data_IF_448592036715
#
_entry.id   IF_448592036715
#
_cell.length_a   1.000
_cell.length_b   1.000
_cell.length_c   1.000
_cell.angle_alpha   90.00
_cell.angle_beta   90.00
_cell.angle_gamma   90.00
#
_symmetry.space_group_name_H-M   'P 1'
#
loop_
_entity.id
_entity.type
_entity.pdbx_description
1 polymer ?
#
# COMPACT_ATOMS: atom_id res chain seq x y z
N UNK A 1 -1.10 18.48 -3.53
CA UNK A 1 0.01 16.67 -4.28
C UNK A 1 -0.49 15.50 -3.45
N UNK A 2 -1.41 15.79 -2.78
CA UNK A 2 -2.95 14.57 -2.44
C UNK A 2 -3.80 14.40 -3.29
N UNK A 3 -4.65 13.17 -3.65
CA UNK A 3 -4.21 11.89 -3.71
C UNK A 3 -2.80 11.84 -4.58
N UNK A 4 -2.01 10.95 -3.78
CA UNK A 4 -0.97 10.33 -4.51
C UNK A 4 -0.94 8.83 -4.36
N UNK A 5 -0.49 7.94 -5.16
CA UNK A 5 -0.89 7.11 -5.37
C UNK A 5 0.66 6.10 -6.28
N UNK A 6 0.43 4.59 -5.75
CA UNK A 6 1.88 3.92 -6.29
C UNK A 6 1.36 2.72 -6.49
N UNK A 7 2.36 1.39 -6.95
CA UNK A 7 2.50 0.09 -7.02
C UNK A 7 3.72 -0.66 -6.66
N UNK A 8 3.07 -1.25 -5.72
CA UNK A 8 4.74 -2.17 -5.07
C UNK A 8 4.44 -3.76 -6.37
N UNK A 9 5.09 -3.71 -6.79
CA UNK A 9 5.49 -5.06 -7.73
C UNK A 9 5.50 -6.22 -6.60
N UNK A 10 5.03 -7.29 -6.91
CA UNK A 10 5.52 -8.80 -5.99
C UNK A 10 4.52 -8.66 -4.70
N UNK A 11 4.75 -10.22 -4.02
CA UNK A 11 4.27 -10.36 -2.72
C UNK A 11 4.50 -9.23 -1.86
N UNK A 12 3.75 -8.62 -0.65
CA UNK A 12 4.39 -8.01 0.47
C UNK A 12 4.77 -9.51 1.31
N UNK A 13 5.76 -8.66 2.14
CA UNK A 13 6.52 -9.50 3.42
C UNK A 13 5.08 -9.11 4.60
N UNK A 14 5.32 -9.95 5.46
CA UNK A 14 4.83 -9.86 6.54
C UNK A 14 5.30 -9.33 7.86
N UNK A 15 4.86 -8.31 8.41
CA UNK A 15 5.87 -7.31 9.64
C UNK A 15 6.29 -8.78 10.52
N UNK A 16 5.25 -10.34 10.64
CA UNK A 16 5.69 -11.20 11.68
C UNK A 16 6.22 -11.94 10.54
N UNK A 17 6.77 -11.49 9.93
CA UNK A 17 7.99 -12.95 9.50
C UNK A 17 9.34 -13.02 9.70
N UNK A 18 9.92 -14.17 10.27
CA UNK A 18 10.99 -14.86 11.05
C UNK A 18 12.25 -14.32 9.99
N UNK A 19 12.33 -14.33 8.92
CA UNK A 19 13.49 -13.90 7.81
C UNK A 19 13.11 -12.34 7.73
N UNK A 20 13.59 -11.43 8.84
CA UNK A 20 14.58 -10.02 8.79
C UNK A 20 14.84 -9.65 7.57
N UNK A 21 16.17 -10.73 6.94
CA UNK A 21 16.50 -10.08 5.68
C UNK A 21 15.39 -9.75 4.69
N UNK A 22 14.33 -10.68 4.63
CA UNK A 22 13.06 -10.48 3.49
C UNK A 22 12.23 -9.21 3.54
N UNK A 23 12.28 -9.02 5.04
CA UNK A 23 10.98 -7.82 5.59
C UNK A 23 12.19 -6.34 5.16
N UNK A 24 13.41 -6.22 5.64
CA UNK A 24 14.15 -5.32 5.50
C UNK A 24 14.05 -4.41 3.72
N UNK A 25 14.61 -6.11 2.99
CA UNK A 25 14.65 -6.20 1.28
C UNK A 25 13.35 -5.14 1.20
N UNK A 26 11.87 -5.86 1.64
CA UNK A 26 10.49 -5.52 1.65
C UNK A 26 10.56 -3.71 1.56
N UNK A 27 11.27 -2.99 3.17
CA UNK A 27 10.89 -1.77 3.23
C UNK A 27 11.79 -1.12 2.32
N UNK A 28 13.09 -1.77 2.50
CA UNK A 28 14.07 -0.87 1.26
C UNK A 28 13.32 -0.73 0.26
N UNK A 29 12.24 -1.92 -0.96
CA UNK A 29 11.79 -1.42 -2.03
C UNK A 29 10.81 -0.56 -2.10
N UNK A 30 10.18 -0.62 -1.09
CA UNK A 30 8.94 0.65 -0.60
C UNK A 30 9.85 2.28 -0.59
N UNK A 31 10.74 2.05 0.46
CA UNK A 31 11.11 3.31 0.04
C UNK A 31 11.74 3.50 -0.91
N UNK A 32 12.78 3.02 -1.70
CA UNK A 32 12.90 3.08 -3.53
C UNK A 32 11.82 3.34 -3.98
N UNK A 33 10.62 2.95 -4.17
CA UNK A 33 9.56 3.24 -5.27
C UNK A 33 9.01 5.10 -4.67
N UNK A 34 8.71 4.79 -3.60
CA UNK A 34 8.25 5.98 -3.35
C UNK A 34 8.97 7.22 -3.31
N UNK A 35 10.63 7.08 -2.86
CA UNK A 35 11.39 8.55 -3.16
C UNK A 35 11.58 8.75 -4.66
N UNK A 36 11.15 7.72 -5.66
CA UNK A 36 11.18 7.82 -7.20
C UNK A 36 10.10 8.98 -7.71
N UNK A 37 8.56 8.15 -6.90
CA UNK A 37 7.43 8.64 -7.66
C UNK A 37 6.96 10.38 -6.74
N UNK A 38 7.20 10.32 -6.00
CA UNK A 38 7.28 11.75 -4.49
C UNK A 38 8.17 12.45 -5.53
N UNK A 39 7.08 13.45 -6.00
CA UNK A 39 7.50 14.99 -6.67
C UNK A 39 7.62 16.02 -5.61
N UNK A 40 7.28 15.86 -3.64
CA UNK A 40 7.39 16.88 -3.25
C UNK A 40 9.05 17.15 -2.69
N UNK A 41 9.69 18.45 -2.73
CA UNK A 41 10.52 18.35 -1.59
C UNK A 41 10.90 18.04 -0.53
N UNK A 42 9.43 17.84 0.14
CA UNK A 42 9.40 17.97 1.67
C UNK A 42 7.91 16.50 1.55
N UNK A 43 8.08 15.92 3.07
CA UNK A 43 7.03 15.44 3.48
C UNK A 43 5.85 16.22 3.74
N UNK A 44 4.67 14.99 3.74
CA UNK A 44 3.54 16.02 4.50
C UNK A 44 3.33 15.88 5.72
N UNK A 45 2.99 17.60 6.39
CA UNK A 45 2.87 17.52 7.76
C UNK A 45 2.28 17.19 8.23
N UNK A 46 0.60 16.74 7.91
CA UNK A 46 -0.35 16.47 8.18
C UNK A 46 -1.44 15.42 8.06
N UNK A 47 -2.22 14.68 8.82
CA UNK A 47 -3.11 14.03 9.03
C UNK A 47 -3.19 13.56 7.09
N UNK A 48 -2.90 11.79 7.22
CA UNK A 48 -3.42 11.04 6.37
C UNK A 48 -4.18 9.58 6.20
N UNK A 49 -4.82 9.79 5.02
CA UNK A 49 -5.73 8.43 5.08
C UNK A 49 -4.62 7.39 4.06
N UNK A 50 -3.84 6.71 4.82
CA UNK A 50 -3.47 4.95 4.02
C UNK A 50 -3.79 3.84 3.47
N UNK A 51 -4.52 4.25 2.15
CA UNK A 51 -4.98 2.74 1.71
C UNK A 51 -4.16 2.17 0.79
N UNK A 52 -4.08 0.98 1.30
CA UNK A 52 -2.97 -0.47 1.11
C UNK A 52 -4.01 -1.34 0.43
N UNK A 53 -3.95 -2.05 -0.73
CA UNK A 53 -5.06 -3.05 -1.31
C UNK A 53 -3.97 -3.63 -2.13
N UNK A 54 -3.84 -5.10 -1.26
CA UNK A 54 -2.95 -5.82 -2.00
C UNK A 54 -3.53 -7.08 -3.12
N UNK A 55 -3.45 -6.87 -4.17
CA UNK A 55 -3.84 -7.34 -4.99
C UNK A 55 -3.00 -8.83 -5.01
N UNK A 56 -3.98 -10.01 -4.50
CA UNK A 56 -2.69 -11.81 -4.81
C UNK A 56 -3.75 -12.54 -5.72
N UNK A 57 -2.08 -13.35 -6.68
CA UNK A 57 -2.67 -14.54 -7.14
C UNK A 57 -2.94 -15.48 -5.95
N UNK A 58 -3.69 -16.29 -6.36
CA UNK A 58 -3.77 -17.43 -5.74
C UNK A 58 -5.35 -18.30 -5.62
N UNK A 59 -5.48 -19.68 -6.47
CA UNK A 59 -6.21 -20.02 -6.73
C UNK A 59 -8.23 -19.98 -5.20
N UNK A 60 -9.12 -19.48 -6.37
CA UNK A 60 -10.00 -19.24 -5.38
C UNK A 60 -10.18 -20.54 -4.23
N UNK A 61 -10.40 -20.04 -2.75
CA UNK A 61 -10.37 -21.03 -1.45
C UNK A 61 -9.19 -21.43 -1.36
N UNK A 62 -7.85 -21.03 -2.01
CA UNK A 62 -6.61 -21.51 -1.23
C UNK A 62 -6.02 -19.89 -0.57
N UNK A 63 -6.41 -19.31 0.36
CA UNK A 63 -5.75 -17.96 0.17
C UNK A 63 -4.86 -18.12 1.78
N UNK A 64 -4.60 -19.75 2.45
CA UNK A 64 -4.26 -19.19 3.77
C UNK A 64 -2.83 -18.97 3.53
N UNK A 65 -1.92 -18.78 2.58
CA UNK A 65 -1.00 -18.23 2.46
C UNK A 65 -0.84 -16.88 2.63
N UNK A 66 -1.89 -16.32 2.19
CA UNK A 66 -1.85 -14.35 1.49
C UNK A 66 -1.86 -13.87 3.17
N UNK A 67 -0.61 -13.40 3.02
CA UNK A 67 -0.41 -12.76 4.62
C UNK A 67 -1.84 -11.65 4.72
N UNK A 68 -2.05 -11.28 6.16
CA UNK A 68 -2.81 -10.30 6.75
C UNK A 68 -2.70 -9.04 6.14
N UNK A 69 -3.63 -8.44 6.14
CA UNK A 69 -3.67 -7.10 5.43
C UNK A 69 -2.64 -6.45 6.80
N UNK A 70 -3.35 -6.28 8.11
CA UNK A 70 -2.39 -5.63 9.20
C UNK A 70 -1.01 -5.80 9.17
N UNK A 71 -0.22 -7.29 8.89
CA UNK A 71 0.81 -7.39 8.86
C UNK A 71 1.50 -6.82 7.99
N UNK A 72 0.54 -6.85 6.56
CA UNK A 72 1.36 -5.87 5.21
C UNK A 72 1.74 -4.44 5.72
N UNK A 73 0.63 -3.37 6.27
CA UNK A 73 0.58 -2.42 6.51
C UNK A 73 1.68 -2.02 6.88
N UNK A 74 1.53 -2.36 8.36
CA UNK A 74 2.68 -2.28 9.31
C UNK A 74 4.37 -1.78 8.39
N UNK A 75 4.95 -2.63 7.82
CA UNK A 75 6.17 -2.57 7.04
C UNK A 75 6.18 -1.01 6.12
N UNK A 76 5.36 -1.18 5.08
CA UNK A 76 4.65 -0.34 4.41
C UNK A 76 4.53 1.35 5.25
N UNK A 77 3.82 1.49 6.29
CA UNK A 77 3.63 2.57 6.81
C UNK A 77 4.88 3.32 7.51
N UNK A 78 5.42 2.28 7.77
CA UNK A 78 7.07 2.67 8.27
C UNK A 78 8.68 3.00 7.31
N UNK A 79 7.97 2.82 6.16
CA UNK A 79 8.67 2.63 5.36
C UNK A 79 8.60 4.02 4.57
N UNK A 80 7.65 4.24 4.68
CA UNK A 80 7.10 5.75 4.11
C UNK A 80 6.77 7.09 4.88
N UNK A 81 7.03 7.04 6.30
CA UNK A 81 7.33 7.83 6.98
C UNK A 81 8.46 8.47 7.27
N UNK A 82 8.86 9.91 6.81
CA UNK A 82 9.87 10.47 6.24
C UNK A 82 10.09 10.69 4.54
N UNK A 83 9.07 10.17 4.27
CA UNK A 83 9.53 10.47 2.84
C UNK A 83 7.91 11.03 1.92
N UNK A 84 6.96 10.21 2.59
CA UNK A 84 5.71 10.75 1.83
C UNK A 84 5.03 11.92 2.77
N UNK A 85 5.37 11.18 4.78
CA UNK A 85 4.98 12.24 5.05
C UNK A 85 5.89 12.23 6.46
N UNK A 86 5.43 13.00 7.62
CA UNK A 86 6.79 13.14 8.34
C UNK A 86 7.20 12.17 9.27
N UNK A 87 6.05 11.54 10.07
CA UNK A 87 5.75 10.56 10.47
C UNK A 87 4.90 9.61 10.63
N UNK A 88 5.13 8.30 10.92
CA UNK A 88 4.28 7.29 11.11
C UNK A 88 2.71 7.63 11.66
N UNK A 89 2.59 8.41 12.74
CA UNK A 89 1.86 8.54 13.03
C UNK A 89 0.44 9.64 12.51
N UNK A 90 1.05 10.44 11.54
CA UNK A 90 0.27 11.20 10.78
C UNK A 90 -0.44 10.04 9.60
N UNK A 91 -0.16 8.76 9.01
CA UNK A 91 -1.23 8.20 9.28
C UNK A 91 -2.36 7.59 10.13
N UNK A 92 -3.38 8.66 10.49
CA UNK A 92 -4.15 8.45 11.67
C UNK A 92 -5.61 7.35 10.58
N UNK A 93 -5.68 7.27 9.66
CA UNK A 93 -7.01 7.22 8.99
C UNK A 93 -5.94 5.89 8.18
N UNK A 94 -6.38 4.41 8.19
CA UNK A 94 -5.66 3.20 7.69
C UNK A 94 -6.79 2.48 7.38
N UNK A 95 -6.48 2.38 6.05
CA UNK A 95 -7.52 1.45 5.26
C UNK A 95 -6.74 0.39 4.63
N UNK A 96 -6.57 -1.35 4.99
CA UNK A 96 -6.15 -2.17 4.41
C UNK A 96 -6.82 -3.10 4.05
N UNK A 97 -6.42 -3.57 2.77
CA UNK A 97 -7.26 -4.66 1.56
C UNK A 97 -6.66 -5.37 1.30
N UNK A 98 -7.36 -6.88 0.94
CA UNK A 98 -7.29 -7.70 0.11
C UNK A 98 -7.76 -8.25 -1.10
N UNK A 99 -7.50 -8.13 -2.19
CA UNK A 99 -8.48 -9.05 -3.56
C UNK A 99 -7.67 -9.91 -4.00
N UNK A 100 -8.31 -11.05 -4.60
CA UNK A 100 -7.73 -12.09 -5.24
C UNK A 100 -7.72 -11.43 -6.69
N UNK A 101 -6.87 -11.52 -8.02
CA UNK A 101 -6.52 -11.04 -9.15
C UNK A 101 -7.58 -11.95 -9.86
N UNK A 102 -7.76 -13.07 -9.22
CA UNK A 102 -8.36 -14.14 -10.41
C UNK A 102 -9.73 -14.10 -10.17
N UNK A 103 -10.28 -12.78 -9.24
CA UNK A 103 -11.82 -12.53 -9.00
C UNK A 103 -12.19 -11.82 -9.90
N UNK A 104 -14.07 -11.44 -10.40
CA UNK A 104 -14.05 -10.60 -10.81
C UNK A 104 -14.47 -9.53 -10.55
N UNK A 105 -13.94 -8.29 -11.40
CA UNK A 105 -14.02 -6.96 -11.07
C UNK A 105 -15.03 -6.32 -12.02
N UNK A 106 -15.50 -5.28 -11.80
CA UNK A 106 -16.24 -3.98 -12.06
C UNK A 106 -15.69 -2.69 -12.21
N UNK A 107 -15.23 -2.47 -13.13
CA UNK A 107 -13.95 -1.61 -13.05
C UNK A 107 -14.95 -0.11 -13.70
N UNK A 108 -14.68 0.88 -12.87
CA UNK A 108 -15.33 2.43 -12.39
C UNK A 108 -14.37 3.07 -12.36
N UNK A 109 -14.10 3.77 -12.97
CA UNK A 109 -13.04 5.40 -12.44
C UNK A 109 -11.37 4.70 -11.98
N UNK A 110 -11.20 3.35 -12.88
CA UNK A 110 -9.60 3.42 -12.23
C UNK A 110 -8.48 3.81 -13.01
N UNK A 111 -7.84 4.37 -11.58
CA UNK A 111 -6.29 5.05 -12.17
C UNK A 111 -5.60 4.28 -13.07
N UNK A 112 -4.80 5.49 -14.02
CA UNK A 112 -3.75 4.95 -14.39
C UNK A 112 -2.91 4.15 -14.08
N UNK A 113 -1.77 3.67 -12.78
CA UNK A 113 -1.00 3.04 -11.63
C UNK A 113 -2.01 1.94 -11.39
N UNK A 114 -3.11 2.31 -11.04
CA UNK A 114 -3.96 0.75 -10.45
C UNK A 114 -3.87 -0.07 -11.82
N UNK A 115 -4.54 0.14 -12.98
CA UNK A 115 -4.43 0.02 -14.27
C UNK A 115 -3.27 -0.60 -14.64
N UNK A 116 -1.99 0.03 -14.67
CA UNK A 116 -0.43 -0.74 -14.66
C UNK A 116 -0.49 -1.58 -14.00
N UNK A 117 -0.30 -2.13 -12.46
CA UNK A 117 -0.73 -2.98 -11.71
C UNK A 117 -1.77 -4.01 -12.71
N UNK A 118 -2.92 -4.05 -13.01
CA UNK A 118 -3.27 -5.15 -13.46
C UNK A 118 -2.57 -5.86 -14.80
N UNK A 119 -2.23 -4.82 -15.45
CA UNK A 119 -1.13 -5.09 -16.95
C UNK A 119 0.03 -5.84 -16.74
N UNK A 120 0.73 -5.45 -15.54
CA UNK A 120 1.57 -6.93 -15.15
C UNK A 120 2.03 -8.30 -14.65
N UNK A 121 0.44 -8.48 -14.85
CA UNK A 121 -0.01 -9.65 -14.63
C UNK A 121 0.66 -10.90 -14.00
N UNK A 122 0.94 -10.02 -12.45
CA UNK A 122 1.64 -10.75 -11.14
C UNK A 122 1.15 -10.07 -10.13
N UNK A 123 1.14 -10.37 -8.88
CA UNK A 123 0.38 -10.25 -7.37
C UNK A 123 1.07 -8.86 -7.06
N UNK A 124 0.89 -7.80 -6.80
CA UNK A 124 1.16 -6.37 -6.33
C UNK A 124 -0.06 -5.75 -5.57
N UNK A 125 1.03 -4.80 -4.93
CA UNK A 125 0.49 -3.88 -3.67
C UNK A 125 -0.07 -2.64 -4.31
N UNK A 126 -1.02 -2.17 -4.45
CA UNK A 126 -1.53 -0.59 -4.44
C UNK A 126 -1.40 0.27 -3.46
N UNK A 127 -0.65 1.32 -3.67
CA UNK A 127 -0.86 2.31 -2.26
C UNK A 127 -1.11 3.81 -2.32
N UNK A 128 -2.03 4.17 -1.74
CA UNK A 128 -2.76 5.66 -2.20
C UNK A 128 -3.06 6.45 -1.01
N UNK A 129 -2.63 7.71 -1.28
CA UNK A 129 -2.61 8.10 0.05
C UNK A 129 -3.48 9.30 -0.42
N UNK A 130 -4.27 10.13 0.64
CA UNK A 130 -5.43 10.93 0.79
C UNK A 130 -4.99 12.17 1.89
N UNK A 131 -5.48 13.39 1.85
CA UNK A 131 -6.00 13.38 2.94
C UNK A 131 -6.66 13.34 3.91
N UNK A 132 -6.74 13.10 5.12
CA UNK A 132 -7.20 12.02 6.21
C UNK A 132 -8.68 13.03 6.19
N UNK A 133 -9.96 12.02 6.46
CA UNK A 133 -11.07 12.39 6.63
C UNK A 133 -10.95 13.33 8.00
N UNK A 134 -12.22 14.13 7.91
CA UNK A 134 -12.05 15.27 9.45
C UNK A 134 -12.80 13.95 10.07
N UNK A 135 -12.18 13.99 11.41
CA UNK A 135 -12.36 12.97 12.89
C UNK A 135 -13.65 13.31 13.40
N UNK A 136 -14.16 14.58 12.73
CA UNK A 136 -15.83 14.83 12.81
C UNK A 136 -16.73 14.01 12.18
N UNK A 137 -16.24 13.57 10.69
CA UNK A 137 -16.72 12.64 9.70
C UNK A 137 -17.35 11.31 10.04
N UNK A 138 -18.42 10.64 10.03
CA UNK A 138 -18.56 9.49 10.95
C UNK A 138 -19.36 8.61 9.45
N UNK A 139 -19.12 9.65 7.94
CA UNK A 139 -19.45 8.77 7.16
C UNK A 139 -18.79 7.47 5.99
#
# INVERSE_FOLDING_TARGET
>A
MLPFEFILPGRPVSFQTKDKAKLQAWIALVQKVASQMWDSDRPYDNYVRLKLTYYFDAPSGKEDSVPDSDNIIKPVRSALAGIIFEHDYLASDIVSRRKNLNGSFRVRGMSSILAEGFIQGVEFVHVRIEVAPDPADLS
#
